data_IF_458065236661
#
_entry.id   IF_458065236661
#
_cell.length_a   1.000
_cell.length_b   1.000
_cell.length_c   1.000
_cell.angle_alpha   90.00
_cell.angle_beta   90.00
_cell.angle_gamma   90.00
#
_symmetry.space_group_name_H-M   'P 1'
#
loop_
_entity.id
_entity.type
_entity.pdbx_description
1 polymer ?
#
# COMPACT_ATOMS: atom_id res chain seq x y z
N UNK A 1 15.00 1.30 -26.51
CA UNK A 1 15.09 -0.06 -27.62
C UNK A 1 14.60 -0.68 -28.24
N UNK A 2 14.34 -1.67 -29.16
CA UNK A 2 13.39 -2.34 -29.98
C UNK A 2 12.26 -2.65 -28.97
N UNK A 3 13.09 -3.27 -27.77
CA UNK A 3 12.49 -4.23 -26.87
C UNK A 3 11.58 -3.33 -26.17
N UNK A 4 11.44 -1.90 -25.72
CA UNK A 4 10.69 -0.69 -25.24
C UNK A 4 9.59 -0.72 -25.99
N UNK A 5 9.14 -1.49 -27.62
CA UNK A 5 8.38 -1.52 -28.28
C UNK A 5 7.80 -2.38 -28.60
N UNK A 6 8.03 -3.66 -28.23
CA UNK A 6 7.34 -4.97 -28.37
C UNK A 6 8.20 -6.12 -27.62
N UNK A 7 7.51 -7.10 -26.77
CA UNK A 7 7.52 -8.60 -26.49
C UNK A 7 8.13 -9.33 -27.24
N UNK A 8 8.37 -9.50 -28.30
CA UNK A 8 8.46 -10.33 -29.84
C UNK A 8 10.16 -9.87 -29.92
N UNK A 9 10.85 -11.19 -30.25
CA UNK A 9 12.20 -11.42 -30.76
C UNK A 9 11.68 -10.23 -32.53
N UNK A 10 10.17 -10.40 -33.46
CA UNK A 10 9.99 -10.44 -34.21
C UNK A 10 9.70 -9.54 -34.86
N UNK A 11 9.85 -7.59 -33.79
CA UNK A 11 9.82 -6.44 -34.65
C UNK A 11 10.29 -5.79 -35.63
N UNK A 12 9.61 -5.80 -36.88
CA UNK A 12 10.10 -4.91 -38.34
C UNK A 12 9.97 -3.68 -38.03
N UNK A 13 9.45 -2.92 -37.38
CA UNK A 13 8.79 -1.61 -36.61
C UNK A 13 7.66 -1.08 -36.12
N UNK A 14 7.63 0.23 -36.59
CA UNK A 14 6.42 0.58 -35.37
C UNK A 14 5.69 1.25 -36.75
N UNK A 15 4.23 1.15 -36.71
CA UNK A 15 3.57 2.69 -37.35
C UNK A 15 2.98 3.99 -36.10
N UNK A 16 3.47 5.04 -36.53
CA UNK A 16 3.08 5.81 -35.52
C UNK A 16 1.64 6.00 -35.96
N UNK A 17 1.01 6.17 -34.47
CA UNK A 17 -0.61 6.56 -34.70
C UNK A 17 -1.13 8.16 -34.01
N UNK A 18 0.11 8.32 -33.09
CA UNK A 18 -0.07 9.35 -32.62
C UNK A 18 1.10 10.58 -32.12
N UNK A 19 1.48 11.38 -32.42
CA UNK A 19 2.63 12.09 -31.93
C UNK A 19 2.48 13.30 -30.50
N UNK A 20 3.17 13.43 -29.47
CA UNK A 20 3.14 14.69 -28.54
C UNK A 20 2.78 15.70 -29.47
N UNK A 21 1.44 17.08 -28.69
CA UNK A 21 1.66 18.18 -29.37
C UNK A 21 2.75 18.72 -30.06
N UNK A 22 2.82 19.49 -30.72
CA UNK A 22 3.97 20.11 -31.49
C UNK A 22 4.31 21.52 -30.05
N UNK A 23 3.56 22.01 -29.70
CA UNK A 23 4.26 22.65 -28.25
C UNK A 23 4.81 22.23 -27.07
N UNK A 24 4.50 21.34 -27.17
CA UNK A 24 5.25 20.47 -26.16
C UNK A 24 5.99 19.66 -26.52
N UNK A 25 6.48 18.51 -27.38
CA UNK A 25 7.52 18.44 -27.58
C UNK A 25 7.43 17.73 -29.10
N UNK A 26 8.75 17.76 -29.76
CA UNK A 26 8.80 16.81 -31.14
C UNK A 26 9.52 15.56 -31.25
N UNK A 27 9.19 14.77 -31.40
CA UNK A 27 9.70 13.34 -31.42
C UNK A 27 10.72 13.34 -33.26
N UNK A 28 11.59 12.89 -33.08
CA UNK A 28 12.63 13.43 -33.56
C UNK A 28 13.95 11.70 -34.34
N UNK A 29 14.65 11.55 -35.12
CA UNK A 29 15.61 11.42 -35.76
C UNK A 29 16.37 11.63 -36.38
N UNK A 30 18.09 11.97 -35.83
CA UNK A 30 18.36 13.15 -36.22
C UNK A 30 18.08 14.20 -35.97
N UNK A 31 18.25 15.16 -37.73
CA UNK A 31 16.98 16.37 -37.80
C UNK A 31 15.73 15.90 -38.36
N UNK A 32 15.22 14.89 -38.40
CA UNK A 32 13.87 14.94 -39.15
C UNK A 32 12.61 14.52 -37.73
N UNK A 33 11.87 15.65 -38.08
CA UNK A 33 10.92 15.17 -37.08
C UNK A 33 9.91 14.30 -37.65
N UNK A 34 9.63 13.18 -36.43
CA UNK A 34 8.20 12.21 -36.74
C UNK A 34 7.39 12.36 -36.74
N UNK A 35 6.59 12.28 -38.15
CA UNK A 35 4.85 12.91 -37.81
C UNK A 35 4.13 11.19 -37.93
N UNK A 36 2.41 12.35 -37.25
CA UNK A 36 1.58 11.19 -37.21
C UNK A 36 1.67 10.18 -38.59
N UNK A 37 2.00 9.00 -38.81
CA UNK A 37 1.64 7.90 -40.36
C UNK A 37 3.14 7.76 -40.57
N UNK A 38 4.12 8.49 -40.04
CA UNK A 38 5.66 7.07 -40.48
C UNK A 38 5.42 6.11 -40.00
N UNK A 39 6.02 5.30 -40.74
CA UNK A 39 6.69 4.06 -40.71
C UNK A 39 8.46 4.02 -40.00
N UNK A 40 8.42 3.81 -39.51
CA UNK A 40 9.97 3.46 -38.57
C UNK A 40 10.20 2.05 -38.59
N UNK A 41 11.26 1.71 -39.42
CA UNK A 41 11.72 0.63 -39.06
C UNK A 41 12.44 0.03 -37.36
N UNK A 42 12.73 -0.96 -37.06
CA UNK A 42 13.27 -1.30 -35.89
C UNK A 42 14.43 -1.09 -35.77
N UNK A 43 15.28 -0.59 -36.66
CA UNK A 43 16.39 -0.44 -36.34
C UNK A 43 16.94 1.05 -36.27
N UNK A 44 16.02 2.11 -36.17
CA UNK A 44 16.00 3.23 -36.03
C UNK A 44 15.06 3.95 -35.21
N UNK A 45 14.31 2.79 -34.23
CA UNK A 45 13.58 3.54 -33.12
C UNK A 45 14.75 3.33 -31.83
N UNK A 46 16.08 2.89 -32.08
CA UNK A 46 17.05 3.59 -30.85
C UNK A 46 17.82 4.98 -31.08
N UNK A 47 17.58 5.61 -32.50
CA UNK A 47 17.83 6.81 -32.66
C UNK A 47 16.62 7.70 -32.26
N UNK A 48 15.56 7.25 -32.01
CA UNK A 48 14.48 8.06 -31.70
C UNK A 48 14.89 8.78 -30.24
N UNK A 49 14.11 10.06 -30.58
CA UNK A 49 14.60 11.21 -28.98
C UNK A 49 13.39 11.91 -29.45
N UNK A 50 12.68 12.32 -28.35
CA UNK A 50 12.23 13.05 -27.68
C UNK A 50 12.27 14.75 -27.59
N UNK A 51 12.18 15.43 -28.10
CA UNK A 51 13.05 17.07 -28.18
C UNK A 51 11.92 17.92 -27.52
N UNK A 52 11.99 18.44 -26.01
CA UNK A 52 10.92 18.69 -25.37
C UNK A 52 10.94 20.44 -25.77
N UNK A 53 9.82 21.03 -26.06
CA UNK A 53 9.46 22.60 -26.95
C UNK A 53 8.60 23.34 -25.87
N UNK A 54 8.27 22.56 -24.92
CA UNK A 54 7.32 23.25 -23.94
C UNK A 54 8.85 24.19 -22.73
N UNK A 55 8.52 25.23 -22.17
CA UNK A 55 9.21 25.77 -20.93
C UNK A 55 8.53 25.03 -19.49
N UNK A 56 8.07 24.20 -19.38
CA UNK A 56 7.26 23.87 -18.03
C UNK A 56 7.07 22.29 -18.40
N UNK A 57 6.66 21.52 -16.96
CA UNK A 57 6.28 20.22 -16.74
C UNK A 57 5.11 20.26 -18.13
N UNK A 58 5.26 19.14 -18.75
CA UNK A 58 4.02 18.21 -19.77
C UNK A 58 3.68 17.12 -19.71
N UNK A 59 2.49 16.77 -19.74
CA UNK A 59 2.24 15.47 -19.99
C UNK A 59 1.87 15.03 -21.17
N UNK A 60 2.48 14.33 -22.37
CA UNK A 60 2.35 13.97 -23.90
C UNK A 60 2.20 12.44 -23.60
N UNK A 61 1.28 11.52 -24.77
CA UNK A 61 1.80 10.71 -25.58
C UNK A 61 1.72 10.59 -26.55
N UNK A 62 2.53 9.37 -26.93
CA UNK A 62 2.82 8.70 -28.09
C UNK A 62 1.80 7.69 -28.11
N UNK A 63 1.14 7.31 -29.21
CA UNK A 63 0.21 5.95 -29.82
C UNK A 63 1.54 5.48 -31.09
N UNK A 64 1.69 3.99 -30.71
CA UNK A 64 2.31 3.51 -31.91
C UNK A 64 1.56 2.07 -32.04
N UNK A 65 1.78 1.62 -33.13
CA UNK A 65 0.96 0.41 -33.58
C UNK A 65 2.64 -0.78 -34.00
N UNK A 66 3.08 -1.81 -33.37
CA UNK A 66 3.92 -2.29 -33.73
C UNK A 66 3.75 -3.02 -34.63
N UNK A 67 4.46 -3.52 -35.64
CA UNK A 67 4.52 -4.58 -36.85
C UNK A 67 5.32 -6.07 -37.09
N UNK A 68 4.57 -6.97 -36.64
CA UNK A 68 5.48 -7.69 -36.71
C UNK A 68 5.31 -8.57 -38.26
N UNK A 69 5.49 -9.61 -38.68
CA UNK A 69 5.42 -10.33 -39.40
C UNK A 69 4.44 -9.83 -40.47
N UNK A 70 4.84 -8.72 -41.32
CA UNK A 70 4.38 -7.93 -41.97
C UNK A 70 3.00 -7.70 -41.43
N UNK A 71 2.76 -7.58 -40.36
CA UNK A 71 1.03 -7.06 -39.89
C UNK A 71 1.04 -6.20 -38.65
N UNK A 72 0.23 -5.46 -38.72
CA UNK A 72 0.20 -4.31 -37.81
C UNK A 72 -0.61 -4.57 -36.69
N UNK A 73 0.17 -4.16 -35.72
CA UNK A 73 -0.59 -5.25 -34.16
C UNK A 73 -1.35 -3.88 -33.47
N UNK A 74 -1.83 -4.15 -32.19
CA UNK A 74 -2.89 -3.16 -31.58
C UNK A 74 -1.66 -2.16 -31.03
N UNK A 75 -2.91 -1.00 -31.14
CA UNK A 75 -2.66 0.24 -30.56
C UNK A 75 -2.01 0.26 -28.88
N UNK A 76 -0.78 0.74 -28.99
CA UNK A 76 0.33 0.82 -27.80
C UNK A 76 0.42 2.38 -27.67
N UNK A 77 -0.41 2.91 -26.45
CA UNK A 77 -0.20 4.42 -25.79
C UNK A 77 0.98 4.41 -24.92
N UNK A 78 2.21 5.30 -24.95
CA UNK A 78 3.17 5.64 -24.11
C UNK A 78 2.84 7.05 -23.49
N UNK A 79 2.90 7.23 -21.97
CA UNK A 79 2.85 8.29 -21.48
C UNK A 79 4.11 9.14 -20.67
N UNK A 80 4.41 9.92 -21.75
CA UNK A 80 5.52 10.65 -21.60
C UNK A 80 5.20 11.45 -20.68
N UNK A 81 6.17 12.15 -19.48
CA UNK A 81 6.30 12.86 -18.91
C UNK A 81 7.95 13.64 -18.73
N UNK A 82 7.35 15.25 -19.52
CA UNK A 82 8.75 16.25 -19.84
C UNK A 82 8.94 17.04 -18.49
N UNK A 83 10.15 17.26 -18.40
CA UNK A 83 10.42 17.78 -17.30
C UNK A 83 11.13 18.69 -17.21
N UNK A 84 10.59 20.20 -16.94
CA UNK A 84 11.30 21.04 -17.17
C UNK A 84 12.42 21.55 -15.76
N UNK A 85 13.80 21.65 -16.16
CA UNK A 85 14.02 22.67 -15.13
C UNK A 85 15.28 21.57 -14.58
N UNK A 86 16.31 22.29 -13.54
CA UNK A 86 17.34 21.63 -12.94
C UNK A 86 15.96 20.20 -12.12
N UNK A 87 16.99 19.37 -11.83
CA UNK A 87 16.42 18.23 -10.86
C UNK A 87 16.13 18.59 -9.47
N UNK A 88 15.02 18.54 -8.50
CA UNK A 88 15.48 19.15 -7.04
C UNK A 88 15.48 18.09 -6.34
N UNK A 89 16.07 18.51 -5.13
CA UNK A 89 16.15 17.03 -3.94
C UNK A 89 15.00 17.12 -3.59
N UNK A 90 14.46 15.68 -3.15
CA UNK A 90 13.79 15.10 -2.51
C UNK A 90 13.22 15.50 -1.16
N UNK A 91 11.99 15.52 -1.10
CA UNK A 91 11.72 16.20 0.68
C UNK A 91 11.03 14.76 1.42
N UNK A 92 11.84 14.74 2.41
CA UNK A 92 11.24 13.88 3.49
C UNK A 92 10.09 14.06 4.42
N UNK A 93 9.64 13.62 5.31
CA UNK A 93 8.74 13.70 6.58
C UNK A 93 8.99 12.89 7.62
N UNK A 94 8.60 13.99 8.61
CA UNK A 94 8.53 13.40 9.95
C UNK A 94 7.80 11.67 10.22
N UNK A 95 8.05 10.70 10.66
CA UNK A 95 7.44 9.60 10.52
C UNK A 95 6.93 9.20 12.00
N UNK A 96 5.74 8.31 12.38
CA UNK A 96 5.71 7.90 13.49
C UNK A 96 5.15 6.55 13.39
N UNK A 97 5.85 5.41 14.91
CA UNK A 97 5.38 4.18 14.97
C UNK A 97 4.99 4.01 16.17
N UNK A 98 4.10 2.92 16.28
CA UNK A 98 4.06 1.97 17.40
C UNK A 98 4.19 1.26 17.10
N UNK A 99 4.89 0.11 18.64
CA UNK A 99 4.98 -1.23 18.63
C UNK A 99 4.77 -1.59 20.05
N UNK A 100 4.77 -2.80 20.18
CA UNK A 100 5.13 -3.52 21.41
C UNK A 100 6.12 -4.29 22.01
N UNK A 101 6.51 -4.31 23.32
CA UNK A 101 7.29 -4.67 24.01
C UNK A 101 7.87 -5.77 23.22
N UNK A 102 9.21 -6.43 22.54
CA UNK A 102 9.34 -7.86 22.03
C UNK A 102 8.81 -8.47 20.89
N UNK A 103 7.96 -6.96 20.58
CA UNK A 103 7.24 -7.53 18.99
C UNK A 103 7.80 -6.15 18.06
N UNK A 104 8.08 -7.00 16.74
CA UNK A 104 8.35 -6.21 15.53
C UNK A 104 6.98 -5.50 15.11
N UNK A 105 7.55 -4.38 14.28
CA UNK A 105 6.06 -3.66 13.47
C UNK A 105 6.68 -3.31 12.12
N UNK A 106 5.98 -2.87 10.99
CA UNK A 106 6.20 -2.21 10.02
C UNK A 106 5.86 -0.76 9.52
N UNK A 107 6.75 -0.26 8.86
CA UNK A 107 6.14 0.72 8.50
C UNK A 107 6.41 1.60 6.96
N UNK A 108 6.11 2.56 6.78
CA UNK A 108 6.93 3.04 5.08
C UNK A 108 7.21 4.73 5.54
N UNK A 109 8.64 5.09 5.28
CA UNK A 109 9.42 6.03 4.68
C UNK A 109 8.11 7.11 3.72
N UNK A 110 7.98 8.27 4.52
CA UNK A 110 7.65 9.14 3.62
C UNK A 110 8.47 10.13 3.05
N UNK A 111 8.93 10.13 1.54
CA UNK A 111 9.32 11.42 0.80
C UNK A 111 8.54 11.45 -0.27
N UNK A 112 8.89 12.99 -0.82
CA UNK A 112 8.32 13.44 -2.18
C UNK A 112 9.24 13.74 -2.87
N UNK A 113 9.34 13.71 -3.92
CA UNK A 113 10.19 14.30 -5.29
C UNK A 113 9.07 15.06 -6.41
N UNK A 114 9.17 16.37 -6.88
CA UNK A 114 8.57 17.13 -7.26
C UNK A 114 8.82 16.20 -9.18
N UNK A 115 9.93 15.98 -8.82
CA UNK A 115 9.69 14.64 -10.95
C UNK A 115 9.64 13.67 -10.42
N UNK A 116 8.78 13.19 -9.44
CA UNK A 116 8.17 11.95 -8.85
C UNK A 116 9.14 10.89 -9.86
N UNK A 117 10.22 11.18 -9.46
CA UNK A 117 11.68 10.12 -9.34
C UNK A 117 11.63 8.84 -8.26
N UNK A 118 12.35 7.62 -8.63
CA UNK A 118 12.08 7.00 -8.01
C UNK A 118 13.16 7.11 -6.62
N UNK A 119 12.97 7.03 -5.67
CA UNK A 119 13.89 7.40 -5.05
C UNK A 119 14.45 5.92 -3.51
N UNK A 120 15.71 6.45 -3.29
CA UNK A 120 16.43 5.43 -2.33
C UNK A 120 16.69 5.78 -0.90
N UNK A 121 16.22 5.26 -0.32
CA UNK A 121 15.86 5.49 1.14
C UNK A 121 17.82 4.97 1.78
N UNK A 122 18.14 5.63 3.01
CA UNK A 122 19.04 5.65 3.59
C UNK A 122 18.94 5.97 5.26
N UNK A 123 19.57 4.87 5.87
CA UNK A 123 19.79 5.47 7.35
C UNK A 123 20.53 5.68 8.15
N UNK A 124 20.23 7.36 8.35
CA UNK A 124 21.48 8.16 8.68
C UNK A 124 21.81 8.16 10.18
N UNK A 125 20.78 7.75 11.28
CA UNK A 125 20.88 7.55 12.49
C UNK A 125 19.78 6.13 13.04
N UNK A 126 20.47 4.92 13.67
CA UNK A 126 20.26 3.99 14.37
C UNK A 126 19.23 4.66 15.80
N UNK A 127 18.49 3.68 15.66
CA UNK A 127 17.87 3.67 17.26
C UNK A 127 18.47 3.22 17.98
N UNK A 128 17.64 3.56 19.69
CA UNK A 128 18.85 2.77 20.99
C UNK A 128 18.31 1.92 21.66
N UNK A 129 16.92 1.48 20.66
CA UNK A 129 16.54 0.82 21.51
C UNK A 129 15.50 -0.47 20.73
N UNK A 130 16.30 -0.52 19.50
CA UNK A 130 15.76 -1.96 18.63
C UNK A 130 16.88 -1.63 17.45
N UNK A 131 16.64 -2.10 16.59
CA UNK A 131 17.10 -2.28 15.29
C UNK A 131 15.93 -2.21 14.28
N UNK A 132 16.72 -1.11 12.80
CA UNK A 132 15.72 -1.21 11.48
C UNK A 132 16.58 -1.38 10.64
N UNK A 133 15.38 -2.39 9.98
CA UNK A 133 15.57 -3.40 8.51
C UNK A 133 14.75 -2.26 7.50
N UNK A 134 15.81 -1.70 6.52
CA UNK A 134 15.14 -0.70 5.49
C UNK A 134 15.53 -1.17 4.20
N UNK A 135 14.36 -1.42 3.63
CA UNK A 135 14.12 -2.06 2.28
C UNK A 135 14.28 -0.61 1.39
N UNK A 136 14.20 -0.76 0.33
CA UNK A 136 14.57 -0.14 -0.70
C UNK A 136 13.51 0.79 -1.75
N UNK A 137 12.52 0.32 -0.82
CA UNK A 137 11.09 1.12 -1.24
C UNK A 137 10.25 1.72 -0.47
N UNK A 138 11.22 2.28 0.18
CA UNK A 138 11.04 2.60 1.58
C UNK A 138 10.34 1.83 3.29
N UNK A 139 9.89 0.88 2.66
CA UNK A 139 9.43 -0.05 3.91
C UNK A 139 10.27 0.32 4.86
N UNK A 140 9.99 -0.31 6.48
CA UNK A 140 11.19 -0.53 6.95
C UNK A 140 10.65 -1.39 7.80
N UNK A 141 11.25 -2.44 8.99
CA UNK A 141 10.62 -2.92 10.05
C UNK A 141 11.78 -2.51 10.99
N UNK A 142 10.61 -2.37 12.71
CA UNK A 142 11.41 -2.04 13.35
C UNK A 142 11.20 -3.19 14.34
N UNK A 143 12.53 -3.58 15.30
CA UNK A 143 12.52 -4.93 16.00
C UNK A 143 13.07 -4.18 17.05
N UNK A 144 12.18 -3.99 18.40
CA UNK A 144 12.63 -3.25 19.63
C UNK A 144 13.40 -4.42 20.63
N UNK A 145 14.81 -4.14 21.12
CA UNK A 145 16.16 -4.85 21.78
C UNK A 145 14.60 -5.26 22.83
N UNK A 146 15.14 -6.89 23.25
CA UNK A 146 14.72 -7.59 24.58
C UNK A 146 14.56 -6.64 25.79
N UNK A 147 12.71 -7.17 25.82
CA UNK A 147 12.43 -6.18 27.03
C UNK A 147 12.47 -4.77 27.19
N UNK A 148 12.89 -4.01 26.01
CA UNK A 148 12.67 -2.60 26.01
C UNK A 148 11.78 -2.39 25.97
N UNK A 149 10.72 -0.61 26.61
CA UNK A 149 9.65 0.01 26.32
C UNK A 149 10.11 1.36 26.55
N UNK A 150 9.06 2.11 26.22
CA UNK A 150 9.28 3.75 26.05
C UNK A 150 9.36 4.61 24.74
N UNK A 151 9.72 5.73 24.33
CA UNK A 151 9.96 6.38 23.47
C UNK A 151 11.68 5.98 22.40
N UNK A 152 11.93 5.91 21.30
CA UNK A 152 12.96 5.24 20.52
C UNK A 152 12.63 6.55 19.52
N UNK A 153 13.91 6.42 18.50
CA UNK A 153 13.89 6.97 16.72
C UNK A 153 15.27 6.74 16.43
N UNK A 154 14.60 6.69 14.72
CA UNK A 154 16.20 6.51 14.10
C UNK A 154 15.62 8.22 12.72
N UNK A 155 16.59 8.17 12.32
CA UNK A 155 16.78 9.37 10.81
C UNK A 155 17.22 8.86 9.97
N UNK A 156 16.56 9.36 8.95
CA UNK A 156 16.34 9.15 7.32
C UNK A 156 16.98 9.87 6.06
N UNK A 157 17.32 9.90 5.72
CA UNK A 157 17.44 11.00 4.17
C UNK A 157 16.82 9.41 2.83
N UNK A 158 16.76 10.41 1.79
CA UNK A 158 16.13 10.26 0.66
C UNK A 158 16.97 10.75 -0.40
N UNK A 159 17.36 10.23 -1.38
CA UNK A 159 18.33 10.30 -2.35
C UNK A 159 17.72 9.64 -3.71
N UNK A 160 17.77 10.99 -4.83
CA UNK A 160 16.78 10.87 -6.38
C UNK A 160 18.22 9.81 -6.75
N UNK A 161 17.76 9.45 -8.17
CA UNK A 161 18.83 9.01 -9.38
C UNK A 161 19.62 9.79 -10.14
N UNK A 162 19.49 11.60 -9.63
CA UNK A 162 20.64 12.23 -10.35
C UNK A 162 21.64 12.27 -8.89
N UNK A 163 21.32 11.92 -7.80
CA UNK A 163 22.03 11.93 -6.59
C UNK A 163 21.97 12.96 -5.45
N UNK A 164 20.81 13.73 -5.72
CA UNK A 164 20.60 15.08 -4.86
C UNK A 164 19.67 14.47 -3.87
N UNK A 165 20.28 14.99 -2.61
CA UNK A 165 19.91 14.55 -1.38
C UNK A 165 18.91 14.79 -0.73
N UNK A 166 17.78 14.49 0.30
CA UNK A 166 16.94 14.85 0.86
C UNK A 166 16.79 16.13 2.34
N UNK A 167 16.41 16.65 2.98
CA UNK A 167 16.96 16.88 3.96
C UNK A 167 16.47 15.39 5.57
N UNK A 168 17.12 15.64 6.56
CA UNK A 168 16.88 14.61 7.16
C UNK A 168 15.84 14.69 7.74
N UNK A 169 14.76 13.62 8.18
CA UNK A 169 13.77 13.03 8.73
C UNK A 169 13.66 12.14 9.44
N UNK A 170 12.97 12.34 10.90
CA UNK A 170 12.88 11.42 11.81
C UNK A 170 11.78 10.38 12.18
N UNK A 171 11.72 9.11 12.50
CA UNK A 171 10.79 8.53 12.53
C UNK A 171 10.94 8.27 14.29
N UNK A 172 9.79 8.36 14.88
CA UNK A 172 9.58 8.22 16.48
C UNK A 172 8.92 7.54 16.49
N UNK A 173 9.62 6.58 17.63
CA UNK A 173 8.93 5.35 17.39
C UNK A 173 8.55 4.96 19.65
N UNK A 174 7.04 4.46 19.64
CA UNK A 174 6.74 4.50 20.83
C UNK A 174 6.40 2.98 21.31
N UNK A 175 7.43 2.14 22.06
CA UNK A 175 7.16 0.89 22.87
C UNK A 175 6.47 0.69 23.62
N UNK A 176 5.14 0.41 23.44
CA UNK A 176 4.54 -0.11 24.09
C UNK A 176 4.25 -1.52 25.02
N UNK A 177 4.28 -1.31 26.73
CA UNK A 177 4.39 -2.22 27.41
C UNK A 177 2.23 -2.73 27.31
N UNK A 178 2.35 -4.63 27.53
CA UNK A 178 1.11 -4.61 26.95
C UNK A 178 0.51 -4.60 28.20
N UNK A 179 -0.89 -4.36 28.13
CA UNK A 179 -1.77 -4.33 29.02
C UNK A 179 -1.80 -5.77 30.01
N UNK A 180 -1.37 -6.80 29.69
CA UNK A 180 -1.19 -8.01 30.50
C UNK A 180 -0.05 -8.66 29.66
N UNK A 181 0.29 -9.96 30.70
CA UNK A 181 1.58 -10.39 30.20
C UNK A 181 1.39 -11.64 29.10
N UNK A 182 0.14 -12.14 28.61
CA UNK A 182 -0.37 -12.90 28.10
C UNK A 182 -0.19 -12.33 26.45
N UNK A 183 0.99 -13.37 25.55
CA UNK A 183 1.07 -13.07 23.99
C UNK A 183 0.74 -13.86 23.55
N UNK A 184 0.26 -14.16 22.55
CA UNK A 184 -0.18 -15.18 21.13
C UNK A 184 1.06 -15.78 20.98
N UNK A 185 1.07 -17.31 21.22
CA UNK A 185 1.90 -18.08 20.66
C UNK A 185 2.46 -18.51 19.68
N UNK A 186 1.12 -18.44 18.37
CA UNK A 186 0.95 -18.90 16.99
C UNK A 186 1.42 -17.10 16.30
N UNK A 187 1.66 -16.35 17.31
CA UNK A 187 1.91 -14.65 16.74
C UNK A 187 3.45 -14.24 16.80
N UNK A 188 4.47 -15.39 17.09
CA UNK A 188 5.68 -15.37 17.41
C UNK A 188 6.16 -15.19 15.97
N UNK A 189 7.07 -14.41 15.71
CA UNK A 189 7.56 -13.62 14.47
C UNK A 189 6.62 -13.21 13.51
N UNK A 190 5.66 -13.09 13.63
CA UNK A 190 4.53 -13.07 12.24
C UNK A 190 4.89 -11.55 12.03
N UNK A 191 4.82 -11.15 10.98
CA UNK A 191 4.11 -9.67 10.80
C UNK A 191 3.41 -8.93 11.66
N UNK A 192 1.94 -9.43 11.65
CA UNK A 192 0.44 -9.14 12.11
C UNK A 192 0.67 -9.31 13.35
N UNK A 193 1.55 -9.66 13.88
CA UNK A 193 1.74 -9.88 15.91
C UNK A 193 1.48 -8.44 16.80
N UNK A 194 2.04 -7.01 16.11
CA UNK A 194 1.50 -5.96 16.52
C UNK A 194 -0.05 -5.56 16.36
N UNK A 195 -0.73 -5.77 15.30
CA UNK A 195 -2.36 -5.79 14.50
C UNK A 195 -2.45 -6.70 15.71
N UNK A 196 -2.86 -8.33 16.14
CA UNK A 196 -3.32 -9.04 16.98
C UNK A 196 -3.04 -8.61 18.55
N UNK A 197 -1.90 -7.84 18.89
CA UNK A 197 -1.71 -7.69 19.88
C UNK A 197 -2.36 -6.41 20.32
N UNK A 198 -2.46 -5.37 19.19
CA UNK A 198 -3.15 -3.66 19.51
C UNK A 198 -5.20 -4.67 19.84
N UNK A 199 -5.50 -5.76 18.92
CA UNK A 199 -6.54 -5.87 19.04
C UNK A 199 -7.09 -6.64 20.62
N UNK A 200 -6.39 -7.21 21.20
CA UNK A 200 -6.32 -7.74 22.50
C UNK A 200 -6.29 -5.99 23.27
N UNK A 201 -5.30 -5.28 23.24
CA UNK A 201 -5.10 -4.68 24.41
C UNK A 201 -6.27 -3.53 24.30
N UNK A 202 -7.19 -3.47 23.16
CA UNK A 202 -8.59 -2.66 23.06
C UNK A 202 -9.46 -3.22 23.08
N UNK A 203 -9.10 -4.51 23.69
CA UNK A 203 -10.58 -5.91 23.84
C UNK A 203 -11.23 -6.20 23.07
N UNK A 204 -11.03 -5.79 21.78
CA UNK A 204 -11.66 -5.99 20.48
C UNK A 204 -11.63 -7.60 20.13
N UNK A 205 -10.68 -8.27 20.12
CA UNK A 205 -10.37 -9.72 19.57
C UNK A 205 -9.27 -9.85 20.77
N UNK A 206 -9.49 -11.28 22.14
CA UNK A 206 -8.96 -11.49 23.12
C UNK A 206 -8.34 -13.01 22.39
N UNK A 207 -8.85 -13.66 21.03
CA UNK A 207 -8.03 -15.21 21.27
C UNK A 207 -8.48 -16.16 21.63
N UNK A 208 -8.08 -17.51 21.24
CA UNK A 208 -8.72 -18.37 22.19
C UNK A 208 -7.53 -19.05 22.94
N UNK A 209 -8.20 -20.02 23.88
CA UNK A 209 -7.01 -20.64 24.60
C UNK A 209 -7.19 -22.03 24.32
N UNK A 210 -5.95 -23.38 23.57
CA UNK A 210 -5.56 -23.87 22.86
C UNK A 210 -4.58 -24.63 23.71
N UNK A 211 -4.92 -25.82 24.22
CA UNK A 211 -4.28 -26.32 24.71
C UNK A 211 -3.20 -25.82 26.11
N UNK A 212 -3.65 -24.50 26.97
CA UNK A 212 -3.04 -23.82 27.61
C UNK A 212 -2.37 -23.13 26.82
N UNK A 213 -2.53 -22.45 26.38
CA UNK A 213 -1.85 -21.17 25.58
C UNK A 213 -2.64 -20.82 24.57
N UNK A 214 -2.83 -19.27 24.77
CA UNK A 214 -3.17 -18.17 24.19
C UNK A 214 -3.02 -18.21 22.63
N UNK A 215 -3.69 -18.33 21.82
CA UNK A 215 -3.66 -18.56 20.13
C UNK A 215 -4.64 -17.47 19.69
N UNK A 216 -4.05 -16.40 18.83
CA UNK A 216 -5.02 -15.61 17.66
C UNK A 216 -5.69 -16.13 16.51
N UNK A 217 -4.75 -17.34 15.94
CA UNK A 217 -5.27 -18.05 14.68
C UNK A 217 -5.30 -17.03 13.65
N UNK A 218 -4.67 -16.54 13.37
CA UNK A 218 -4.28 -15.86 11.49
C UNK A 218 -5.35 -16.14 11.06
N UNK A 219 -4.97 -17.23 10.50
CA UNK A 219 -5.59 -18.19 9.44
C UNK A 219 -7.16 -18.60 9.66
N UNK A 220 -7.67 -18.42 10.83
CA UNK A 220 -9.29 -18.72 10.58
C UNK A 220 -10.58 -17.67 10.50
N UNK A 221 -11.04 -18.12 9.69
CA UNK A 221 -11.75 -17.08 9.18
C UNK A 221 -12.80 -16.22 10.06
N UNK A 222 -13.02 -14.83 10.54
CA UNK A 222 -14.19 -14.52 11.16
C UNK A 222 -15.05 -14.14 10.62
N UNK A 223 -16.01 -14.91 11.65
CA UNK A 223 -17.68 -14.56 11.23
C UNK A 223 -17.69 -12.89 11.32
N UNK A 224 -18.80 -13.23 10.29
CA UNK A 224 -19.75 -11.67 9.97
C UNK A 224 -20.13 -11.16 11.11
N UNK A 225 -20.55 -12.02 12.30
CA UNK A 225 -21.34 -11.25 14.20
C UNK A 225 -19.87 -11.10 14.62
N UNK A 226 -18.71 -11.95 14.43
CA UNK A 226 -17.40 -11.16 15.36
C UNK A 226 -16.32 -10.18 14.62
N UNK A 227 -17.05 -9.83 13.31
CA UNK A 227 -16.48 -8.54 12.99
C UNK A 227 -17.00 -7.32 13.15
N UNK A 228 -18.78 -7.47 12.88
CA UNK A 228 -19.35 -6.43 13.60
C UNK A 228 -19.27 -6.04 14.60
N UNK A 229 -19.11 -6.63 15.71
CA UNK A 229 -18.77 -6.61 16.92
C UNK A 229 -17.82 -5.85 17.17
N UNK A 230 -16.62 -6.36 16.74
CA UNK A 230 -15.26 -5.66 16.66
C UNK A 230 -15.17 -4.13 16.08
N UNK A 231 -16.07 -3.96 15.03
CA UNK A 231 -16.55 -2.67 14.16
C UNK A 231 -17.09 -1.77 15.88
N UNK A 232 -18.46 -2.41 16.46
CA UNK A 232 -19.07 -1.62 16.90
C UNK A 232 -18.33 -1.06 18.02
N UNK A 233 -17.63 -1.64 18.42
CA UNK A 233 -16.54 -1.94 20.01
C UNK A 233 -15.48 -0.53 19.50
N UNK A 234 -15.17 -0.65 18.13
CA UNK A 234 -14.13 0.32 17.56
C UNK A 234 -14.91 1.82 17.69
N UNK A 235 -16.24 1.92 17.32
CA UNK A 235 -16.73 2.81 16.92
C UNK A 235 -16.97 3.64 18.37
N UNK A 236 -16.77 2.92 19.67
CA UNK A 236 -17.30 3.13 21.09
C UNK A 236 -19.24 3.16 21.28
N UNK A 237 -19.75 2.14 19.90
CA UNK A 237 -21.23 1.72 19.92
C UNK A 237 -21.22 0.62 21.19
N UNK A 238 -22.36 0.87 22.24
CA UNK A 238 -22.60 0.05 23.17
C UNK A 238 -23.48 -1.15 22.69
N UNK A 239 -23.39 -2.51 23.62
CA UNK A 239 -24.52 -3.34 23.47
C UNK A 239 -25.80 -3.11 23.76
N UNK A 240 -26.68 -3.70 23.39
CA UNK A 240 -27.99 -3.09 23.85
C UNK A 240 -28.56 -3.58 25.57
N UNK A 241 -29.67 -2.90 26.37
CA UNK A 241 -29.28 -2.97 27.80
C UNK A 241 -30.72 -4.02 27.94
N UNK A 242 -30.74 -4.96 27.28
CA UNK A 242 -31.68 -6.47 27.69
C UNK A 242 -31.46 -7.33 26.58
N UNK A 243 -32.57 -8.24 26.53
CA UNK A 243 -33.52 -9.52 25.57
C UNK A 243 -34.33 -9.26 24.35
N UNK A 244 -33.82 -7.98 23.66
CA UNK A 244 -34.23 -7.82 22.16
C UNK A 244 -33.75 -8.95 21.38
N UNK A 245 -34.90 -9.26 21.36
CA UNK A 245 -34.65 -10.37 19.79
C UNK A 245 -34.46 -9.30 18.91
N UNK A 246 -33.55 -9.89 18.12
CA UNK A 246 -33.42 -9.61 16.21
C UNK A 246 -34.75 -9.77 15.05
N UNK A 247 -34.96 -11.36 16.01
CA UNK A 247 -36.16 -11.54 15.15
C UNK A 247 -35.52 -12.44 13.86
N UNK A 248 -34.33 -12.78 13.73
CA UNK A 248 -33.34 -13.32 13.01
C UNK A 248 -34.56 -14.90 12.82
N UNK A 249 -33.99 -15.68 11.71
CA UNK A 249 -34.68 -16.63 11.86
C UNK A 249 -33.76 -17.76 12.25
N UNK A 250 -31.83 -17.24 12.42
CA UNK A 250 -30.87 -17.44 12.56
C UNK A 250 -30.39 -17.37 14.13
N UNK A 251 -31.12 -16.53 14.94
CA UNK A 251 -30.79 -15.97 16.01
C UNK A 251 -30.12 -16.74 17.21
N UNK A 252 -30.92 -17.98 17.57
CA UNK A 252 -30.74 -18.95 18.20
C UNK A 252 -29.11 -19.51 18.01
N UNK A 253 -29.19 -20.04 16.30
CA UNK A 253 -27.27 -20.10 16.33
C UNK A 253 -26.56 -19.05 17.02
N UNK A 254 -26.63 -18.43 16.33
CA UNK A 254 -26.11 -17.28 17.24
C UNK A 254 -25.44 -17.17 18.80
N UNK A 255 -24.16 -17.23 19.60
CA UNK A 255 -23.19 -17.41 20.64
C UNK A 255 -23.83 -16.11 21.39
N UNK A 256 -24.90 -16.78 22.52
CA UNK A 256 -25.39 -15.91 23.57
C UNK A 256 -25.04 -14.22 23.90
N UNK A 257 -23.38 -14.54 24.13
CA UNK A 257 -22.85 -12.84 24.20
C UNK A 257 -22.78 -11.95 23.17
N UNK A 258 -23.01 -12.27 21.35
CA UNK A 258 -23.45 -12.03 20.28
C UNK A 258 -24.48 -11.24 20.67
N UNK A 259 -25.84 -11.59 20.67
CA UNK A 259 -26.84 -11.27 20.77
C UNK A 259 -27.03 -10.10 20.72
N UNK A 260 -27.09 -9.28 22.05
CA UNK A 260 -27.03 -7.73 22.52
C UNK A 260 -26.33 -6.64 21.70
N UNK A 261 -24.93 -7.49 20.90
CA UNK A 261 -24.69 -6.40 19.94
C UNK A 261 -25.22 -6.84 18.80
N UNK A 262 -26.10 -7.37 18.42
CA UNK A 262 -26.80 -7.80 16.92
C UNK A 262 -28.33 -7.12 17.17
N UNK A 263 -28.42 -6.87 17.93
CA UNK A 263 -29.68 -6.38 18.54
C UNK A 263 -29.88 -4.72 18.85
N UNK A 264 -28.27 -4.73 19.18
CA UNK A 264 -27.92 -3.12 18.93
C UNK A 264 -27.49 -2.61 17.23
N UNK A 265 -27.06 -3.25 17.08
CA UNK A 265 -26.81 -2.82 14.84
C UNK A 265 -28.07 -3.19 14.37
N UNK A 266 -29.37 -4.13 14.67
CA UNK A 266 -30.20 -4.19 14.08
C UNK A 266 -31.09 -2.85 14.29
N UNK A 267 -31.30 -2.41 15.44
CA UNK A 267 -31.99 -1.60 16.20
C UNK A 267 -31.49 0.27 15.34
N UNK A 268 -30.71 -0.08 15.27
CA UNK A 268 -29.66 1.48 14.70
C UNK A 268 -29.64 1.34 13.06
N UNK A 269 -30.13 -0.09 12.30
CA UNK A 269 -30.02 0.27 11.19
C UNK A 269 -28.76 -0.04 10.41
N UNK A 270 -28.00 -0.44 11.02
CA UNK A 270 -26.26 -0.84 10.63
C UNK A 270 -26.59 -2.16 9.98
N UNK A 271 -27.42 -2.90 10.27
CA UNK A 271 -27.70 -4.23 9.48
C UNK A 271 -28.98 -4.67 9.07
N UNK A 272 -29.47 -5.61 8.37
CA UNK A 272 -30.56 -5.72 7.88
C UNK A 272 -30.38 -7.59 7.35
N UNK A 273 -31.20 -8.23 7.87
CA UNK A 273 -31.36 -9.59 7.48
C UNK A 273 -31.85 -10.47 6.17
N UNK A 274 -30.98 -10.71 5.46
CA UNK A 274 -31.18 -11.38 3.94
C UNK A 274 -32.57 -12.35 3.93
N UNK A 275 -33.30 -11.95 3.43
CA UNK A 275 -34.36 -13.23 3.12
C UNK A 275 -34.29 -13.77 2.67
N UNK A 276 -34.90 -14.92 3.40
CA UNK A 276 -34.89 -16.65 3.37
C UNK A 276 -36.31 -17.34 3.10
N UNK A 277 -36.74 -18.63 2.74
CA UNK A 277 -37.77 -19.17 3.17
C UNK A 277 -38.06 -19.24 4.34
N UNK A 278 -36.63 -19.03 5.35
CA UNK A 278 -37.58 -19.60 6.99
C UNK A 278 -37.48 -18.07 7.42
N UNK A 279 -37.46 -16.55 7.08
CA UNK A 279 -37.37 -15.26 7.35
C UNK A 279 -36.18 -14.58 6.91
N UNK A 280 -35.82 -13.72 7.64
CA UNK A 280 -34.77 -12.83 7.66
C UNK A 280 -33.80 -13.91 8.80
N UNK A 281 -32.78 -13.56 7.86
CA UNK A 281 -31.06 -14.80 8.27
C UNK A 281 -30.15 -13.54 8.77
N UNK A 282 -29.33 -13.38 9.62
CA UNK A 282 -28.16 -13.17 9.61
C UNK A 282 -26.87 -13.63 9.15
N UNK A 283 -26.29 -14.27 8.81
CA UNK A 283 -25.31 -15.14 8.08
C UNK A 283 -24.85 -14.75 6.65
#
# INVERSE_FOLDING_TARGET
TAADFSDSDGLEGVYISSVPPAYQAELCIGSRVICRGDILPAAALEKMKLRPVCLGNADCELVYCPIEDGTLGDAVTVSLRILSGTNTAPVCEDGTLETYKNIANTGTLSATDQEDQELTYQLVKEPKRGTVELHTDGSFTYTPDKNKVGKDSFVFTATDPAGNVSNEACVKIRILKPADKATYQDMSGDRDAFAAMWLKDKGLYTGRVIAGNLCFEPDCPVSRSEFLIACMKLAGLEQSDGTISTGFADELETPLWQQPYLAAAYQSGMISGTPTEEGLVFR
#
